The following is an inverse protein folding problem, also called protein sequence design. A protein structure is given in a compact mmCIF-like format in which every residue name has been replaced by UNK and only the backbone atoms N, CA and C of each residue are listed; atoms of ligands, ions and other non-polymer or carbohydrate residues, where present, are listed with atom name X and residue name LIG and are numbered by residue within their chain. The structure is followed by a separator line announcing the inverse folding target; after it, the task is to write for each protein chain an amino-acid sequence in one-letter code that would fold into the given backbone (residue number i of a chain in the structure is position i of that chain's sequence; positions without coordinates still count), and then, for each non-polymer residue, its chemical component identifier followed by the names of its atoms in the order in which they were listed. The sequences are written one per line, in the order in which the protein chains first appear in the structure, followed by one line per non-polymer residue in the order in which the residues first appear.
data_IF_066221388719
#
_entry.id   IF_066221388719
#
_cell.length_a   1.000
_cell.length_b   1.000
_cell.length_c   1.000
_cell.angle_alpha   90.00
_cell.angle_beta   90.00
_cell.angle_gamma   90.00
#
_symmetry.space_group_name_H-M   'P 1'
#
loop_
_entity.id
_entity.type
_entity.pdbx_description
1 polymer ?
#
# COMPACT_ATOMS: atom_id res chain seq x y z
N UNK A 1 -3.97 24.69 24.07
CA UNK A 1 -4.58 23.96 22.68
C UNK A 1 -5.65 22.97 22.94
N UNK A 2 -6.61 23.20 22.95
CA UNK A 2 -7.65 22.13 22.49
C UNK A 2 -6.90 21.29 21.32
N UNK A 3 -6.74 19.87 21.54
CA UNK A 3 -6.19 18.87 20.70
C UNK A 3 -7.72 18.06 20.25
N UNK A 4 -8.17 18.78 19.04
CA UNK A 4 -9.43 18.32 18.88
C UNK A 4 -9.43 16.96 18.34
N UNK A 5 -10.13 16.38 19.69
CA UNK A 5 -9.84 14.73 19.51
C UNK A 5 -10.70 14.55 18.55
N UNK A 6 -10.49 13.77 17.28
CA UNK A 6 -11.34 12.92 16.16
C UNK A 6 -12.50 12.10 16.98
N UNK A 7 -13.58 13.08 17.22
CA UNK A 7 -14.62 12.77 17.91
C UNK A 7 -15.61 11.47 16.91
N UNK A 8 -15.59 12.13 15.41
CA UNK A 8 -16.66 11.35 14.84
C UNK A 8 -15.75 9.98 14.20
N UNK A 9 -16.71 8.99 13.63
CA UNK A 9 -16.36 8.38 13.63
C UNK A 9 -16.16 8.32 11.93
N UNK A 10 -16.21 8.90 11.18
CA UNK A 10 -16.05 9.49 10.19
C UNK A 10 -14.69 9.59 10.03
N UNK A 11 -14.32 10.96 10.79
CA UNK A 11 -12.77 11.28 10.77
C UNK A 11 -11.63 10.73 11.35
N UNK A 12 -12.33 9.30 12.05
CA UNK A 12 -11.00 8.30 12.57
C UNK A 12 -10.87 7.89 11.57
N UNK A 13 -11.81 7.11 10.44
CA UNK A 13 -11.72 6.24 9.62
C UNK A 13 -10.58 7.29 8.49
N UNK A 14 -11.42 8.76 8.17
CA UNK A 14 -10.11 9.09 6.94
C UNK A 14 -9.25 9.24 7.46
N UNK A 15 -8.71 9.50 9.08
CA UNK A 15 -7.30 9.50 9.90
C UNK A 15 -6.43 8.14 9.18
N UNK A 16 -7.20 7.15 9.49
CA UNK A 16 -6.67 5.56 9.45
C UNK A 16 -6.61 5.28 7.80
N UNK A 17 -7.44 6.02 6.67
CA UNK A 17 -7.62 5.74 5.23
C UNK A 17 -6.05 6.76 4.95
N UNK A 18 -5.76 7.51 5.68
CA UNK A 18 -4.79 8.58 5.38
C UNK A 18 -3.33 7.86 5.29
N UNK A 19 -3.41 6.99 7.27
CA UNK A 19 -1.76 6.67 7.37
C UNK A 19 -1.77 5.43 6.43
N UNK A 20 -2.72 4.42 6.17
CA UNK A 20 -2.70 3.15 5.48
C UNK A 20 -2.38 3.44 4.09
N UNK A 21 -2.68 4.28 3.59
CA UNK A 21 -2.72 4.91 1.80
C UNK A 21 -1.29 5.73 2.19
N UNK A 22 -1.01 6.00 2.89
CA UNK A 22 0.26 6.94 2.91
C UNK A 22 1.64 6.10 3.11
N UNK A 23 1.27 4.99 3.99
CA UNK A 23 2.11 3.88 4.26
C UNK A 23 2.21 2.98 3.31
N UNK A 24 1.41 2.30 2.46
CA UNK A 24 1.45 1.61 1.10
C UNK A 24 2.17 2.68 0.23
N UNK A 25 1.80 3.75 -0.05
CA UNK A 25 2.71 4.48 -0.96
C UNK A 25 4.09 4.55 -0.60
N UNK A 26 4.59 5.03 0.52
CA UNK A 26 6.28 5.00 0.68
C UNK A 26 6.18 3.67 0.76
N UNK A 27 6.27 2.14 1.25
CA UNK A 27 6.09 0.75 0.68
C UNK A 27 6.58 0.78 -0.69
N UNK A 28 5.84 1.37 -1.26
CA UNK A 28 5.91 0.86 -3.00
C UNK A 28 6.84 1.55 -3.36
N UNK A 29 6.94 2.80 -3.06
CA UNK A 29 8.12 4.11 -3.13
C UNK A 29 9.67 3.87 -3.18
N UNK A 30 9.40 2.66 -1.95
CA UNK A 30 11.00 2.54 -1.24
C UNK A 30 11.20 1.05 -2.28
N UNK A 31 9.81 0.03 -2.52
CA UNK A 31 10.12 -0.95 -3.20
C UNK A 31 11.11 -0.89 -4.52
N UNK A 32 10.40 0.52 -5.30
CA UNK A 32 10.88 1.14 -6.74
C UNK A 32 11.85 1.87 -6.79
N UNK A 33 13.06 1.84 -6.01
CA UNK A 33 13.97 2.58 -5.56
C UNK A 33 14.91 1.26 -4.93
N UNK A 34 14.15 -0.10 -5.12
CA UNK A 34 15.02 -1.34 -4.72
C UNK A 34 14.54 -2.75 -5.72
N UNK A 35 14.47 -2.58 -6.94
CA UNK A 35 13.68 -3.46 -7.61
C UNK A 35 14.56 -4.71 -8.17
N UNK A 36 15.93 -4.63 -7.93
CA UNK A 36 17.08 -5.18 -8.26
C UNK A 36 17.34 -6.38 -7.22
N UNK A 37 17.02 -5.92 -5.72
CA UNK A 37 16.48 -6.50 -4.46
C UNK A 37 15.94 -7.78 -3.84
N UNK A 38 14.63 -7.03 -5.00
CA UNK A 38 13.22 -7.74 -4.81
C UNK A 38 12.77 -9.17 -5.69
N UNK A 39 12.86 -10.33 -5.03
CA UNK A 39 12.03 -11.40 -5.69
C UNK A 39 10.70 -11.10 -6.61
N UNK A 40 10.50 -12.58 -7.14
CA UNK A 40 9.49 -12.24 -7.80
C UNK A 40 8.15 -12.31 -7.15
N UNK A 41 8.21 -12.93 -5.88
CA UNK A 41 6.74 -13.04 -5.27
C UNK A 41 6.85 -11.80 -4.69
N UNK A 42 7.84 -11.41 -4.12
CA UNK A 42 7.27 -9.69 -3.30
C UNK A 42 7.41 -8.77 -4.39
N UNK A 43 7.77 -8.90 -5.57
CA UNK A 43 7.14 -8.30 -6.44
C UNK A 43 5.92 -8.29 -7.17
N UNK A 44 5.38 -9.61 -6.65
CA UNK A 44 3.40 -10.06 -7.01
C UNK A 44 2.94 -9.44 -5.67
N UNK A 45 3.45 -9.36 -4.68
CA UNK A 45 3.00 -8.96 -3.10
C UNK A 45 2.80 -7.42 -3.42
N UNK A 46 3.70 -6.63 -3.52
CA UNK A 46 3.53 -4.94 -3.63
C UNK A 46 2.37 -5.11 -4.87
N UNK A 47 2.29 -5.49 -6.23
CA UNK A 47 1.33 -5.31 -7.43
C UNK A 47 -0.31 -5.65 -6.87
N UNK A 48 0.19 -6.60 -5.49
CA UNK A 48 -1.68 -7.09 -5.23
C UNK A 48 -1.53 -6.09 -3.90
N UNK A 49 -1.02 -5.69 -3.37
CA UNK A 49 -0.79 -4.55 -2.55
C UNK A 49 -1.66 -3.36 -3.34
N UNK A 50 -0.86 -3.04 -4.08
CA UNK A 50 -1.40 -1.43 -4.71
C UNK A 50 -2.87 -1.81 -5.35
N UNK A 51 -3.11 -3.51 -5.76
CA UNK A 51 -4.48 -3.54 -6.09
C UNK A 51 -5.40 -3.17 -4.89
N UNK A 52 -5.34 -3.75 -4.08
CA UNK A 52 -6.02 -3.40 -2.97
C UNK A 52 -6.10 -2.20 -2.15
N UNK A 53 -4.75 -0.89 -1.96
CA UNK A 53 -5.33 -0.24 -1.76
C UNK A 53 -5.64 0.84 -2.97
N UNK A 54 -6.38 0.31 -4.17
CA UNK A 54 -7.33 1.18 -5.18
C UNK A 54 -8.71 1.28 -4.43
N UNK A 55 -9.25 0.95 -4.18
CA UNK A 55 -10.77 1.38 -3.38
C UNK A 55 -10.44 2.41 -2.26
N UNK A 56 -9.64 2.37 -1.91
CA UNK A 56 -9.41 3.72 -0.41
C UNK A 56 -8.62 4.90 -1.11
N UNK A 57 -7.90 4.90 -2.01
CA UNK A 57 -6.95 6.00 -2.75
C UNK A 57 -7.69 7.07 -3.24
N UNK A 58 -8.03 8.29 -3.32
CA UNK A 58 -8.46 9.13 -3.70
C UNK A 58 -7.77 9.67 -5.00
N UNK A 59 -8.42 9.95 -5.59
CA UNK A 59 -8.49 11.37 -6.68
C UNK A 59 -6.81 10.35 -7.67
N UNK A 60 -5.65 11.70 -8.03
CA UNK A 60 -4.73 10.49 -8.84
C UNK A 60 -4.26 9.47 -8.21
N UNK A 61 -4.16 9.35 -6.76
CA UNK A 61 -3.20 8.53 -6.24
C UNK A 61 -4.03 6.94 -6.52
N UNK A 62 -5.42 7.28 -6.53
CA UNK A 62 -6.32 5.95 -7.08
C UNK A 62 -5.59 5.62 -8.43
N UNK A 63 -5.99 6.69 -8.88
CA UNK A 63 -5.43 6.59 -10.83
C UNK A 63 -4.37 5.65 -11.17
N UNK A 64 -2.98 5.82 -10.22
CA UNK A 64 -2.35 5.37 -9.79
C UNK A 64 -1.61 3.82 -9.87
N UNK A 65 -2.52 3.92 -8.76
CA UNK A 65 -2.47 2.32 -8.36
C UNK A 65 -2.98 1.09 -9.17
N UNK A 66 -3.89 1.18 -9.92
CA UNK A 66 -4.39 0.09 -11.02
C UNK A 66 -2.75 0.11 -11.94
N UNK A 67 -1.83 1.30 -12.50
CA UNK A 67 -0.94 0.96 -13.22
C UNK A 67 0.10 0.52 -12.42
N UNK A 68 0.54 0.96 -11.18
CA UNK A 68 1.54 0.21 -10.00
C UNK A 68 1.30 -1.31 -9.92
N UNK A 69 -0.17 -1.88 -9.86
CA UNK A 69 0.13 -3.23 -10.09
C UNK A 69 0.31 -4.09 -11.17
N UNK A 70 -0.10 -3.20 -11.76
CA UNK A 70 0.18 -3.94 -13.34
C UNK A 70 1.83 -3.84 -13.92
N UNK A 71 2.36 -2.41 -13.17
CA UNK A 71 3.94 -2.79 -13.22
C UNK A 71 4.93 -3.79 -12.16
N UNK A 72 4.43 -4.23 -11.24
CA UNK A 72 4.93 -4.87 -10.33
C UNK A 72 4.55 -6.51 -10.44
N UNK A 73 3.18 -6.89 -11.21
CA UNK A 73 2.82 -7.88 -11.82
C UNK A 73 4.05 -8.44 -12.79
N UNK A 74 3.58 -7.56 -13.90
CA UNK A 74 4.61 -7.68 -15.38
C UNK A 74 6.07 -7.85 -14.40
N UNK A 75 6.55 -6.88 -13.76
CA UNK A 75 8.37 -7.60 -13.28
C UNK A 75 8.02 -8.66 -12.41
N UNK A 76 7.04 -9.13 -11.60
CA UNK A 76 6.67 -10.60 -10.76
C UNK A 76 6.37 -11.41 -11.93
N UNK A 77 6.77 -11.39 -13.09
CA UNK A 77 6.12 -12.32 -14.62
C UNK A 77 4.72 -12.67 -14.20
N UNK A 78 4.00 -12.37 -13.59
CA UNK A 78 2.37 -12.89 -13.48
C UNK A 78 1.69 -12.39 -14.35
N UNK A 79 0.24 -12.85 -14.48
CA UNK A 79 -0.72 -11.88 -15.56
C UNK A 79 -1.45 -10.47 -14.72
N UNK A 80 -2.36 -10.00 -15.27
CA UNK A 80 -2.80 -9.13 -14.76
C UNK A 80 -3.91 -10.04 -13.94
N UNK A 81 -3.65 -9.86 -12.02
CA UNK A 81 -4.93 -10.18 -11.56
C UNK A 81 -6.62 -9.46 -11.36
N UNK A 82 -7.29 -9.45 -10.50
CA UNK A 82 -8.32 -8.45 -10.10
C UNK A 82 -8.41 -7.78 -8.87
N UNK A 83 -8.85 -6.70 -8.86
CA UNK A 83 -8.77 -5.44 -7.98
C UNK A 83 -9.69 -6.02 -6.69
N UNK A 84 -9.27 -6.97 -5.88
CA UNK A 84 -9.83 -6.90 -4.81
C UNK A 84 -10.04 -5.98 -3.83
N UNK A 85 -10.73 -5.51 -2.85
CA UNK A 85 -10.93 -5.04 -1.70
C UNK A 85 -10.56 -6.00 -0.55
N UNK A 86 -9.60 -4.99 0.25
CA UNK A 86 -9.34 -5.66 1.87
C UNK A 86 -9.62 -4.00 2.87
N UNK A 87 -10.15 -4.77 4.16
CA UNK A 87 -10.36 -3.54 4.99
C UNK A 87 -9.05 -3.02 5.38
N UNK A 88 -9.16 -1.33 5.94
CA UNK A 88 -7.96 -0.85 5.98
C UNK A 88 -7.29 -1.42 7.35
N UNK A 89 -7.58 -2.05 8.76
CA UNK A 89 -6.80 -3.00 9.25
C UNK A 89 -5.96 -4.09 9.12
N UNK A 90 -6.42 -4.76 7.70
CA UNK A 90 -6.39 -5.84 7.25
C UNK A 90 -4.76 -5.25 6.10
N UNK A 91 -5.03 -4.21 5.62
CA UNK A 91 -4.24 -3.58 4.91
C UNK A 91 -2.77 -3.10 5.56
N UNK A 92 -3.71 -2.51 6.96
CA UNK A 92 -2.18 -1.87 8.02
C UNK A 92 -1.57 -3.09 8.41
N UNK A 93 -2.32 -4.28 8.43
CA UNK A 93 -1.31 -5.73 9.11
C UNK A 93 -0.29 -6.07 7.56
N UNK A 94 -1.00 -6.10 6.50
CA UNK A 94 -0.51 -6.67 5.35
C UNK A 94 0.96 -5.36 4.93
N UNK A 95 0.79 -4.21 4.82
CA UNK A 95 1.85 -3.10 5.01
C UNK A 95 2.98 -3.60 5.85
N UNK A 96 2.76 -3.78 7.29
CA UNK A 96 3.82 -4.09 8.13
C UNK A 96 4.85 -5.14 7.81
N UNK A 97 3.95 -6.38 7.64
CA UNK A 97 4.49 -7.29 6.95
C UNK A 97 5.46 -7.26 6.06
N UNK A 98 4.55 -7.03 5.08
CA UNK A 98 5.77 -6.58 3.85
C UNK A 98 6.65 -5.72 4.41
N UNK A 99 6.85 -4.84 4.96
CA UNK A 99 7.90 -3.90 5.41
C UNK A 99 9.27 -4.82 6.24
N UNK A 100 8.73 -5.26 6.98
CA UNK A 100 9.81 -6.21 7.59
C UNK A 100 10.25 -7.74 6.45
N UNK A 101 9.21 -8.28 5.69
CA UNK A 101 9.90 -9.10 4.90
C UNK A 101 10.94 -8.22 3.65
N UNK A 102 10.45 -6.79 3.62
CA UNK A 102 11.70 -6.49 2.40
C UNK A 102 12.60 -5.64 3.26
N UNK A 103 12.97 -5.76 4.54
CA UNK A 103 13.89 -5.25 5.24
C UNK A 103 13.96 -3.73 5.13
N UNK A 104 12.77 -3.19 4.65
CA UNK A 104 12.73 -1.72 5.18
C UNK A 104 11.73 -0.67 6.32
N UNK A 105 12.42 -1.93 7.34
CA UNK A 105 11.80 -1.31 8.49
C UNK A 105 12.75 0.59 8.87
N UNK A 106 12.07 1.33 8.68
CA UNK A 106 12.68 3.09 8.79
C UNK A 106 13.27 2.49 10.06
N UNK A 107 15.03 2.89 10.13
CA UNK A 107 15.41 3.54 10.98
C UNK A 107 14.75 4.92 11.40
N UNK A 108 14.08 5.13 12.84
CA UNK A 108 13.91 6.47 13.06
C UNK A 108 14.51 7.68 12.93
#
# INVERSE_FOLDING_TARGET
MGVHRITSEAAKYYAQREKVVGAGVSLLGEASMNLDKLSKEQLEKLGDLAAKLLPHSPGYAGKMMPIVARLFWRLAGVGEKEFGFAELDELEKEIERLKEELGFNSQQ
#
